data_IF_270034889577
#
_entry.id   IF_270034889577
#
_cell.length_a   1.000
_cell.length_b   1.000
_cell.length_c   1.000
_cell.angle_alpha   90.00
_cell.angle_beta   90.00
_cell.angle_gamma   90.00
#
_symmetry.space_group_name_H-M   'P 1'
#
loop_
_entity.id
_entity.type
_entity.pdbx_description
1 polymer ?
#
# COMPACT_ATOMS: atom_id res chain seq x y z
N UNK A 1 11.59 -6.23 -5.86
CA UNK A 1 12.59 -5.47 -5.51
C UNK A 1 11.33 -4.44 -5.89
N UNK A 2 10.67 -3.91 -5.30
CA UNK A 2 9.34 -2.71 -5.54
C UNK A 2 10.57 -1.92 -5.45
N UNK A 3 10.24 -0.97 -6.55
CA UNK A 3 10.93 0.40 -6.61
C UNK A 3 10.89 1.27 -5.60
N UNK A 4 12.43 1.94 -4.96
CA UNK A 4 11.23 3.27 -4.30
C UNK A 4 11.24 3.94 -5.25
N UNK A 5 10.12 4.86 -4.99
CA UNK A 5 9.33 5.55 -5.73
C UNK A 5 10.42 6.21 -6.13
N UNK A 6 10.37 6.51 -7.61
CA UNK A 6 11.52 7.01 -8.09
C UNK A 6 11.46 8.40 -7.88
N UNK A 7 12.54 9.44 -7.56
CA UNK A 7 12.49 10.76 -6.62
C UNK A 7 12.12 11.46 -8.13
N UNK A 8 12.11 11.12 -9.48
CA UNK A 8 11.44 11.83 -10.87
C UNK A 8 10.07 11.70 -10.75
N UNK A 9 9.57 10.78 -9.82
CA UNK A 9 7.87 10.89 -9.60
C UNK A 9 7.11 11.34 -8.45
N UNK A 10 8.18 12.07 -7.58
CA UNK A 10 7.66 12.75 -6.26
C UNK A 10 7.29 14.12 -6.60
N UNK A 11 6.67 14.53 -6.35
CA UNK A 11 6.03 15.89 -6.94
C UNK A 11 6.85 17.07 -6.08
N UNK A 12 7.17 18.04 -6.73
CA UNK A 12 8.43 18.97 -6.21
C UNK A 12 7.91 20.04 -4.51
N UNK A 13 6.16 19.81 -4.84
CA UNK A 13 5.54 20.19 -3.86
C UNK A 13 5.57 19.47 -2.86
N UNK A 14 5.60 18.02 -2.62
CA UNK A 14 5.66 17.24 -1.69
C UNK A 14 6.92 16.93 -0.73
N UNK A 15 8.51 17.45 -1.83
CA UNK A 15 9.57 17.37 -1.30
C UNK A 15 9.50 18.81 -0.28
N UNK A 16 8.68 19.77 -0.92
CA UNK A 16 8.77 21.26 -0.29
C UNK A 16 8.44 21.23 1.24
N UNK A 17 6.89 20.26 1.25
CA UNK A 17 5.77 20.16 2.22
C UNK A 17 7.15 19.24 3.64
N UNK A 18 7.78 18.48 2.97
CA UNK A 18 8.46 18.13 3.72
C UNK A 18 9.69 18.58 4.59
N UNK A 19 10.52 19.46 3.89
CA UNK A 19 11.67 20.06 4.05
C UNK A 19 10.85 21.23 5.01
N UNK A 20 9.37 21.71 5.50
CA UNK A 20 8.84 22.81 6.09
C UNK A 20 8.38 22.38 6.92
N UNK A 21 7.62 21.17 7.07
CA UNK A 21 7.26 20.95 8.16
C UNK A 21 7.44 19.15 8.50
N UNK A 22 7.23 19.22 10.01
CA UNK A 22 8.05 17.91 10.52
C UNK A 22 6.62 16.71 10.47
N UNK A 23 6.50 16.24 9.17
CA UNK A 23 5.40 15.15 8.95
C UNK A 23 5.81 14.49 9.56
N UNK A 24 5.59 13.66 10.81
CA UNK A 24 6.19 12.44 11.36
C UNK A 24 4.66 11.49 11.38
N UNK A 25 3.43 11.97 10.76
CA UNK A 25 2.44 11.31 10.51
C UNK A 25 1.53 11.76 9.75
N UNK A 26 0.75 11.21 9.20
CA UNK A 26 -0.42 11.16 7.83
C UNK A 26 -1.07 13.12 8.36
N UNK A 27 -0.72 13.98 7.34
CA UNK A 27 -1.39 14.88 7.50
C UNK A 27 -1.73 15.86 7.17
N UNK A 28 -2.77 16.63 7.04
CA UNK A 28 -3.44 17.60 6.43
C UNK A 28 -2.82 19.39 6.54
N UNK A 29 -2.79 19.93 5.37
CA UNK A 29 -2.43 21.25 5.68
C UNK A 29 -3.86 22.11 5.51
N UNK A 30 -3.91 23.18 6.51
CA UNK A 30 -4.95 24.09 6.72
C UNK A 30 -4.83 25.47 6.49
N UNK A 31 -5.51 25.75 5.41
CA UNK A 31 -5.72 27.47 5.47
C UNK A 31 -5.81 27.89 6.50
N UNK A 32 -4.39 29.20 6.78
CA UNK A 32 -4.99 30.17 7.83
C UNK A 32 -5.58 31.23 7.54
N UNK A 33 -6.11 31.60 6.76
CA UNK A 33 -7.38 32.71 6.23
C UNK A 33 -8.88 32.23 6.47
N UNK A 34 -8.95 31.23 6.10
CA UNK A 34 -10.64 30.48 6.27
C UNK A 34 -10.47 29.10 7.05
N UNK A 35 -9.41 28.41 7.55
CA UNK A 35 -9.48 27.26 8.06
C UNK A 35 -10.07 26.22 7.12
N UNK A 36 -9.69 26.38 5.47
CA UNK A 36 -10.35 25.11 4.49
C UNK A 36 -9.20 24.38 4.54
N UNK A 37 -9.04 22.76 4.12
CA UNK A 37 -8.02 22.11 3.96
C UNK A 37 -7.84 22.32 2.98
N UNK A 38 -6.63 22.12 2.46
CA UNK A 38 -5.95 22.27 1.63
C UNK A 38 -5.45 21.24 0.65
N UNK A 39 -5.31 21.42 -0.84
CA UNK A 39 -5.38 20.53 -1.86
C UNK A 39 -4.73 20.88 -2.77
N UNK A 40 -3.65 19.78 -3.40
CA UNK A 40 -2.84 20.22 -4.77
C UNK A 40 -3.55 20.42 -6.25
N UNK A 41 -4.48 19.65 -5.97
CA UNK A 41 -5.56 19.66 -6.91
C UNK A 41 -7.13 20.15 -6.83
N UNK A 42 -7.52 20.91 -5.99
CA UNK A 42 -8.85 20.97 -5.64
C UNK A 42 -10.11 21.05 -6.37
N UNK A 43 -10.09 20.69 -7.53
CA UNK A 43 -11.28 20.45 -8.20
C UNK A 43 -10.99 19.39 -8.75
N UNK A 44 -10.29 18.16 -7.69
CA UNK A 44 -10.64 16.60 -8.21
C UNK A 44 -10.58 16.14 -7.00
N UNK A 45 -10.00 16.42 -5.73
CA UNK A 45 -9.78 15.98 -4.48
C UNK A 45 -9.94 17.39 -3.47
N UNK A 46 -10.90 17.01 -2.72
CA UNK A 46 -11.46 17.86 -1.30
C UNK A 46 -9.87 18.01 -0.87
N UNK A 47 -9.21 17.63 -0.17
CA UNK A 47 -8.29 17.31 0.50
C UNK A 47 -6.73 16.94 0.33
N UNK A 48 -5.44 17.54 0.20
CA UNK A 48 -4.45 16.45 0.12
C UNK A 48 -3.27 15.76 1.55
N UNK A 49 -3.44 14.77 1.58
CA UNK A 49 -2.50 13.99 2.58
C UNK A 49 -1.35 13.86 2.62
N UNK A 50 -0.26 15.03 3.26
CA UNK A 50 1.06 14.34 3.26
C UNK A 50 1.39 13.32 4.29
N UNK A 51 2.19 12.58 3.60
CA UNK A 51 2.57 10.95 4.28
C UNK A 51 3.97 11.31 5.14
N UNK A 52 4.42 10.80 6.11
CA UNK A 52 6.00 10.75 6.61
C UNK A 52 6.37 9.99 5.05
N UNK A 53 7.90 10.78 5.44
CA UNK A 53 8.88 9.84 4.11
C UNK A 53 8.95 8.59 4.61
N UNK A 54 9.08 7.76 3.90
CA UNK A 54 9.35 5.82 4.18
C UNK A 54 11.09 5.99 4.49
N UNK A 55 10.86 6.15 6.28
CA UNK A 55 12.36 6.33 5.88
C UNK A 55 12.87 4.63 6.79
N UNK A 56 11.54 3.85 6.86
CA UNK A 56 11.90 2.54 6.99
C UNK A 56 10.86 1.86 6.01
N UNK A 57 11.46 0.63 5.51
CA UNK A 57 11.02 -0.53 4.56
C UNK A 57 11.10 -1.45 4.65
N UNK A 58 10.18 -2.06 4.81
CA UNK A 58 9.44 -3.78 4.75
C UNK A 58 9.74 -4.75 3.66
N UNK A 59 10.68 -5.05 2.77
CA UNK A 59 10.26 -5.71 1.62
C UNK A 59 10.19 -5.06 0.60
N UNK A 60 10.71 -3.79 0.82
CA UNK A 60 10.24 -2.60 -0.12
C UNK A 60 8.69 -1.51 0.29
N UNK A 61 8.62 -1.87 0.81
CA UNK A 61 6.91 -1.41 1.11
C UNK A 61 7.13 -0.31 2.49
N UNK A 62 6.55 1.05 2.54
CA UNK A 62 6.93 1.51 3.83
C UNK A 62 6.45 1.33 4.70
N UNK A 63 6.63 1.26 6.05
CA UNK A 63 7.12 0.28 7.78
C UNK A 63 5.34 1.05 7.89
N UNK A 64 5.22 1.98 7.93
CA UNK A 64 4.12 2.88 8.13
C UNK A 64 2.42 2.27 7.31
N UNK A 65 2.70 1.57 6.60
CA UNK A 65 2.10 0.56 6.08
C UNK A 65 0.59 0.15 7.64
N UNK A 66 1.86 -0.72 8.53
CA UNK A 66 1.44 -1.54 9.71
C UNK A 66 0.44 -0.70 10.32
N UNK A 67 0.14 0.71 10.50
CA UNK A 67 -0.79 1.33 10.90
C UNK A 67 -0.54 1.29 12.30
N UNK A 68 0.38 1.29 13.02
CA UNK A 68 0.78 1.23 14.36
C UNK A 68 0.71 -0.05 15.08
N UNK A 69 0.87 -1.40 14.48
CA UNK A 69 0.85 -3.04 14.52
C UNK A 69 -0.63 -2.84 14.54
N UNK A 70 -1.72 -2.47 13.78
CA UNK A 70 -3.08 -2.58 13.95
C UNK A 70 -2.87 -3.85 12.55
N UNK A 71 -1.76 -3.78 11.47
CA UNK A 71 -1.89 -3.95 10.23
C UNK A 71 -0.48 -5.28 10.60
N UNK A 72 -0.21 -6.18 10.35
CA UNK A 72 1.25 -7.10 9.75
C UNK A 72 1.27 -7.27 9.03
N UNK A 73 2.98 -7.03 8.50
CA UNK A 73 3.82 -7.77 7.36
C UNK A 73 3.58 -9.29 7.46
N UNK A 74 2.84 -9.55 6.22
CA UNK A 74 2.45 -10.72 6.12
C UNK A 74 2.80 -11.58 5.00
N UNK A 75 3.98 -12.24 4.07
CA UNK A 75 4.69 -13.37 3.37
C UNK A 75 3.63 -13.75 2.95
N UNK A 76 3.43 -13.45 1.70
CA UNK A 76 2.16 -14.20 0.62
C UNK A 76 3.39 -15.05 -0.27
N UNK A 77 2.89 -16.34 -0.35
CA UNK A 77 3.81 -17.32 -1.23
C UNK A 77 2.55 -17.14 -2.04
N UNK A 78 3.24 -16.84 -3.34
CA UNK A 78 2.42 -16.93 -5.17
C UNK A 78 3.74 -17.37 -5.63
N UNK A 79 3.30 -17.84 -6.66
CA UNK A 79 3.86 -18.62 -7.69
C UNK A 79 3.62 -17.65 -8.98
N UNK A 80 4.65 -16.44 -8.89
CA UNK A 80 4.26 -15.73 -10.21
C UNK A 80 5.51 -15.95 -11.64
N UNK A 81 6.29 -17.23 -11.71
CA UNK A 81 7.12 -17.53 -12.10
C UNK A 81 6.41 -18.26 -13.67
N UNK A 82 5.54 -18.12 -13.84
CA UNK A 82 4.09 -18.99 -14.88
C UNK A 82 3.47 -17.34 -15.72
N UNK A 83 3.49 -16.69 -14.66
CA UNK A 83 2.44 -15.68 -15.53
C UNK A 83 3.25 -14.27 -15.79
N UNK A 84 2.33 -13.55 -16.55
CA UNK A 84 3.51 -12.30 -17.32
C UNK A 84 3.17 -11.11 -16.69
N UNK A 85 3.90 -10.36 -16.14
CA UNK A 85 4.16 -9.51 -15.24
C UNK A 85 3.92 -8.09 -16.31
N UNK A 86 2.60 -7.24 -15.67
CA UNK A 86 2.71 -6.37 -14.53
C UNK A 86 2.04 -7.11 -13.82
N UNK A 87 1.70 -7.74 -11.97
CA UNK A 87 0.27 -8.22 -12.02
C UNK A 87 -0.07 -7.22 -10.35
N UNK A 88 -1.30 -7.48 -10.26
CA UNK A 88 -1.38 -6.42 -9.34
C UNK A 88 -2.12 -7.93 -8.21
N UNK A 89 -1.77 -7.81 -6.77
CA UNK A 89 -2.08 -8.43 -5.70
C UNK A 89 -3.04 -7.83 -4.98
N UNK A 90 -4.27 -8.83 -4.80
CA UNK A 90 -4.90 -7.72 -3.31
C UNK A 90 -5.55 -8.90 -2.03
N UNK A 91 -5.73 -8.40 -1.46
CA UNK A 91 -6.35 -9.00 -0.44
C UNK A 91 -7.42 -8.19 0.23
N UNK A 92 -8.96 -9.08 0.08
CA UNK A 92 -10.31 -8.71 0.32
C UNK A 92 -10.50 -10.01 1.79
N UNK A 93 -11.21 -9.27 2.55
CA UNK A 93 -11.92 -10.48 3.60
C UNK A 93 -12.44 -11.57 2.65
N UNK A 94 -12.50 -12.85 3.01
CA UNK A 94 -13.67 -13.69 2.85
C UNK A 94 -14.92 -13.16 2.20
N UNK A 95 -15.44 -12.92 3.79
CA UNK A 95 -16.94 -12.63 3.67
C UNK A 95 -17.23 -11.12 3.23
N UNK A 96 -16.41 -10.45 2.18
CA UNK A 96 -16.52 -8.99 1.31
C UNK A 96 -16.79 -9.08 0.00
N UNK A 97 -17.06 -8.27 -0.48
CA UNK A 97 -17.90 -8.11 -2.20
C UNK A 97 -16.62 -7.97 -2.47
N UNK A 98 -16.74 -8.69 -3.71
CA UNK A 98 -15.05 -7.87 -5.11
C UNK A 98 -15.44 -6.67 -5.21
N UNK A 99 -16.41 -5.82 -4.98
CA UNK A 99 -16.33 -4.57 -5.05
C UNK A 99 -15.79 -3.78 -3.57
N UNK A 100 -15.68 -4.72 -2.52
CA UNK A 100 -14.99 -4.22 -1.56
C UNK A 100 -13.68 -3.70 -1.89
N UNK A 101 -12.85 -2.63 -1.12
CA UNK A 101 -12.09 -2.07 -0.99
C UNK A 101 -10.78 -3.30 -0.90
N UNK A 102 -10.17 -3.23 -1.02
CA UNK A 102 -8.77 -4.26 -0.69
C UNK A 102 -8.24 -3.66 0.85
N UNK A 103 -8.39 -4.75 2.11
CA UNK A 103 -7.54 -4.36 2.78
C UNK A 103 -6.02 -3.72 2.45
N UNK A 104 -5.23 -4.71 1.73
CA UNK A 104 -4.26 -3.97 0.81
C UNK A 104 -4.45 -4.85 -0.71
N UNK A 105 -2.81 -3.64 -0.98
CA UNK A 105 -2.44 -4.38 -2.40
C UNK A 105 -1.38 -3.55 -3.24
N UNK A 106 -0.64 -4.78 -4.06
CA UNK A 106 0.60 -4.32 -4.40
C UNK A 106 0.83 -4.58 -5.84
N UNK A 107 1.58 -3.71 -6.72
CA UNK A 107 1.72 -4.01 -7.95
C UNK A 107 3.18 -4.33 -8.05
N UNK A 108 3.14 -5.55 -8.70
CA UNK A 108 4.86 -6.52 -8.79
C UNK A 108 4.81 -6.22 -10.52
N UNK A 109 5.93 -5.51 -10.64
CA UNK A 109 6.37 -5.17 -12.20
C UNK A 109 7.57 -5.87 -12.49
N UNK A 110 8.37 -6.36 -11.69
CA UNK A 110 9.37 -7.78 -11.68
C UNK A 110 9.30 -8.68 -11.09
N UNK A 111 10.08 -10.06 -11.44
CA UNK A 111 9.88 -10.71 -10.23
C UNK A 111 10.71 -10.56 -9.46
N UNK A 112 9.97 -11.70 -8.51
CA UNK A 112 10.19 -11.13 -6.74
C UNK A 112 9.87 -12.45 -5.95
N UNK A 113 10.64 -12.81 -5.38
CA UNK A 113 10.48 -13.91 -4.33
C UNK A 113 9.70 -13.93 -3.46
N UNK A 114 9.81 -12.66 -2.93
CA UNK A 114 8.91 -11.84 -1.77
C UNK A 114 7.53 -11.44 -2.20
N UNK A 115 6.84 -11.37 -1.52
CA UNK A 115 5.59 -10.50 -1.46
C UNK A 115 5.11 -10.15 -0.44
N UNK A 116 4.86 -9.44 0.12
CA UNK A 116 4.61 -8.16 1.40
C UNK A 116 3.05 -7.95 1.59
N UNK A 117 1.98 -8.21 1.87
CA UNK A 117 1.24 -7.47 2.48
C UNK A 117 0.72 -7.03 3.99
N UNK A 118 0.57 -5.99 4.38
CA UNK A 118 0.07 -5.40 5.71
C UNK A 118 -1.27 -5.40 5.60
N UNK A 119 -1.81 -6.97 7.06
CA UNK A 119 -3.37 -7.70 6.61
C UNK A 119 -3.59 -7.30 8.03
N UNK A 120 -4.81 -6.97 8.72
CA UNK A 120 -4.85 -7.24 10.02
C UNK A 120 -5.33 -8.63 10.25
N UNK A 121 -5.39 -9.47 11.63
CA UNK A 121 -5.70 -10.75 11.68
C UNK A 121 -7.17 -10.99 11.17
N UNK A 122 -7.40 -12.23 10.34
CA UNK A 122 -8.50 -12.39 9.82
C UNK A 122 -7.72 -13.23 8.64
N UNK A 123 -9.78 -14.03 8.00
CA UNK A 123 -9.42 -14.42 6.62
C UNK A 123 -9.68 -13.66 5.44
N UNK A 124 -8.61 -14.20 3.93
CA UNK A 124 -8.53 -13.09 3.27
C UNK A 124 -8.42 -14.40 2.07
N UNK A 125 -9.08 -14.07 1.18
CA UNK A 125 -9.10 -14.02 -0.47
C UNK A 125 -8.07 -13.34 -0.90
N UNK A 126 -6.91 -13.83 -1.67
CA UNK A 126 -5.78 -13.06 -2.38
C UNK A 126 -6.11 -13.17 -3.49
N UNK A 127 -6.13 -12.06 -4.62
CA UNK A 127 -6.47 -12.51 -6.09
C UNK A 127 -4.94 -11.63 -6.63
N UNK A 128 -4.87 -13.09 -7.82
CA UNK A 128 -3.52 -12.16 -8.61
C UNK A 128 -4.29 -11.89 -10.26
N UNK A 129 -3.80 -10.46 -10.10
CA UNK A 129 -4.92 -10.34 -11.60
C UNK A 129 -3.72 -9.57 -12.55
N UNK A 130 -3.84 -9.84 -13.75
CA UNK A 130 -3.02 -9.25 -14.74
C UNK A 130 -3.40 -8.05 -15.08
N UNK A 131 -2.80 -7.26 -16.01
CA UNK A 131 -2.48 -5.84 -16.79
C UNK A 131 -3.62 -5.83 -17.14
N UNK A 132 -4.54 -6.78 -18.02
CA UNK A 132 -5.92 -6.65 -18.10
C UNK A 132 -7.42 -6.98 -17.25
N UNK A 133 -6.48 -6.73 -16.07
CA UNK A 133 -7.53 -7.65 -15.03
C UNK A 133 -8.14 -8.62 -14.48
N UNK A 134 -7.94 -9.88 -15.65
CA UNK A 134 -8.40 -10.80 -15.60
C UNK A 134 -7.24 -11.48 -14.23
N UNK A 135 -7.85 -12.47 -13.43
CA UNK A 135 -7.69 -13.41 -12.35
C UNK A 135 -6.44 -14.27 -13.15
N UNK A 136 -5.47 -14.46 -12.71
CA UNK A 136 -4.83 -15.05 -12.81
C UNK A 136 -4.36 -16.29 -11.93
N UNK A 137 -4.30 -16.22 -10.43
CA UNK A 137 -4.45 -17.09 -9.65
C UNK A 137 -5.68 -16.22 -8.59
N UNK A 138 -6.06 -17.31 -7.24
CA UNK A 138 -6.50 -16.91 -6.33
C UNK A 138 -6.19 -18.17 -5.17
N UNK A 139 -6.41 -17.32 -4.34
CA UNK A 139 -5.98 -18.66 -2.34
C UNK A 139 -6.20 -17.63 -1.66
N UNK A 140 -6.33 -18.37 -0.47
CA UNK A 140 -6.91 -18.51 0.61
C UNK A 140 -6.36 -18.20 1.41
N UNK A 141 -6.30 -17.09 2.62
CA UNK A 141 -4.66 -16.95 3.06
C UNK A 141 -5.15 -16.53 4.79
N UNK A 142 -5.08 -17.25 5.95
CA UNK A 142 -5.24 -16.98 7.38
C UNK A 142 -4.17 -15.77 7.92
N UNK A 143 -4.42 -15.14 8.36
CA UNK A 143 -3.95 -14.17 9.12
C UNK A 143 -4.09 -14.25 10.90
N UNK A 144 -3.41 -14.84 11.87
CA UNK A 144 -3.50 -15.52 12.84
C UNK A 144 -3.15 -13.95 14.01
N UNK A 145 -3.36 -13.49 14.92
CA UNK A 145 -3.73 -12.40 15.66
C UNK A 145 -2.04 -12.52 16.23
N UNK A 146 -0.95 -13.73 16.31
CA UNK A 146 -0.07 -13.59 16.56
C UNK A 146 1.65 -14.02 15.35
N UNK A 147 0.99 -13.96 14.04
CA UNK A 147 1.17 -14.08 13.12
C UNK A 147 2.79 -13.37 12.58
N UNK A 148 3.81 -13.93 12.88
CA UNK A 148 5.40 -13.51 13.15
C UNK A 148 5.84 -13.70 11.26
N UNK A 149 6.51 -12.55 11.13
CA UNK A 149 7.26 -13.05 9.48
C UNK A 149 7.96 -14.19 9.78
N UNK A 150 7.26 -15.65 9.01
CA UNK A 150 8.36 -16.44 9.04
C UNK A 150 9.87 -16.25 8.20
N UNK A 151 10.95 -16.33 8.47
CA UNK A 151 12.60 -16.27 8.39
C UNK A 151 12.50 -17.07 6.96
#
# INVERSE_FOLDING_TARGET
>A
MLRPIDAVREYADYAELLRRFPIARPSIFVSRKDGIAWSLEPTVYDVSVALPPARETIVGRPAWLALSDERKPTGVALDLSAGTLPVVIEARFVNESEKAVPADRVLIERPTREVVLFLRPGSYRISVSGATGNIVNEQHLRVDADAKLQQ
#
